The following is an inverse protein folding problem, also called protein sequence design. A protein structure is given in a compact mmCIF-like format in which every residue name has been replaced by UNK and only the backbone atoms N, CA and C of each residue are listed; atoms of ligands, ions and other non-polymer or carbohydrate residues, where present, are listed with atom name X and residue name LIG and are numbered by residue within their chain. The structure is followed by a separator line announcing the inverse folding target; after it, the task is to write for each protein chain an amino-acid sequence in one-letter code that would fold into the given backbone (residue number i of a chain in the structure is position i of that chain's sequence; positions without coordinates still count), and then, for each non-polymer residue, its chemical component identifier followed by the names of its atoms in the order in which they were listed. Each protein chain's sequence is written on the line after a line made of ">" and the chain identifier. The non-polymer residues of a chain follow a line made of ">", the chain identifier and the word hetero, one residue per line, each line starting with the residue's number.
data_IF_423755637087
#
_entry.id   IF_423755637087
#
_cell.length_a   1.000
_cell.length_b   1.000
_cell.length_c   1.000
_cell.angle_alpha   90.00
_cell.angle_beta   90.00
_cell.angle_gamma   90.00
#
_symmetry.space_group_name_H-M   'P 1'
#
loop_
_entity.id
_entity.type
_entity.pdbx_description
1 polymer ?
#
# COMPACT_ATOMS: atom_id res chain seq x y z
N UNK A 1 -42.82 -13.79 -20.30
CA UNK A 1 -41.33 -14.04 -20.57
C UNK A 1 -39.95 -14.06 -19.86
N UNK A 2 -39.67 -14.48 -18.89
CA UNK A 2 -38.82 -14.60 -17.50
C UNK A 2 -36.95 -14.49 -18.12
N UNK A 3 -36.48 -13.18 -18.67
CA UNK A 3 -34.75 -13.69 -18.68
C UNK A 3 -33.92 -14.03 -17.79
N UNK A 4 -33.52 -15.54 -18.38
CA UNK A 4 -32.54 -16.29 -17.06
C UNK A 4 -31.91 -15.09 -16.73
N UNK A 5 -31.57 -15.11 -15.39
CA UNK A 5 -29.75 -13.89 -15.20
C UNK A 5 -29.02 -14.82 -15.33
N UNK A 6 -28.38 -14.27 -16.20
CA UNK A 6 -26.80 -15.19 -16.44
C UNK A 6 -26.37 -14.69 -15.31
N UNK A 7 -25.88 -16.10 -14.03
CA UNK A 7 -25.02 -15.79 -13.19
C UNK A 7 -23.80 -16.20 -13.61
N UNK A 8 -23.46 -14.84 -13.98
CA UNK A 8 -21.79 -14.51 -14.38
C UNK A 8 -20.91 -14.81 -13.29
N UNK A 9 -20.27 -16.40 -13.37
CA UNK A 9 -19.27 -16.19 -12.24
C UNK A 9 -18.19 -16.22 -12.71
N UNK A 10 -17.46 -15.38 -11.47
CA UNK A 10 -15.91 -14.35 -11.88
C UNK A 10 -15.50 -15.21 -12.50
N UNK A 11 -14.85 -15.16 -13.46
CA UNK A 11 -13.32 -16.04 -14.39
C UNK A 11 -12.73 -15.91 -13.30
N UNK A 12 -12.68 -15.42 -12.49
CA UNK A 12 -11.41 -15.43 -11.37
C UNK A 12 -11.55 -15.84 -10.23
N UNK A 13 -11.60 -16.74 -9.03
CA UNK A 13 -11.79 -16.47 -7.76
C UNK A 13 -10.89 -16.38 -6.64
N UNK A 14 -11.88 -16.62 -5.48
CA UNK A 14 -10.56 -15.91 -4.11
C UNK A 14 -9.59 -16.62 -4.26
N UNK A 15 -9.22 -17.54 -4.52
CA UNK A 15 -7.91 -18.70 -4.53
C UNK A 15 -6.92 -17.81 -5.46
N UNK A 16 -7.18 -16.99 -6.82
CA UNK A 16 -7.05 -16.97 -7.33
C UNK A 16 -6.05 -15.64 -7.14
N UNK A 17 -6.64 -15.11 -6.33
CA UNK A 17 -6.23 -13.27 -5.58
C UNK A 17 -5.22 -13.55 -4.50
N UNK A 18 -5.81 -14.56 -3.94
CA UNK A 18 -4.97 -15.18 -2.56
C UNK A 18 -3.43 -15.77 -3.74
N UNK A 19 -3.33 -16.54 -3.87
CA UNK A 19 -1.89 -16.55 -5.29
C UNK A 19 -0.88 -15.68 -5.57
N UNK A 20 -1.81 -14.92 -6.33
CA UNK A 20 -1.44 -13.17 -6.60
C UNK A 20 -0.78 -12.63 -5.44
N UNK A 21 -1.65 -12.11 -4.12
CA UNK A 21 -1.02 -11.58 -3.03
C UNK A 21 0.19 -12.40 -2.23
N UNK A 22 0.02 -13.58 -2.02
CA UNK A 22 1.08 -14.43 -1.54
C UNK A 22 2.54 -14.17 -2.39
N UNK A 23 2.17 -14.41 -3.91
CA UNK A 23 3.91 -14.34 -4.86
C UNK A 23 4.17 -12.66 -4.73
N UNK A 24 3.19 -11.73 -4.94
CA UNK A 24 3.70 -10.26 -3.95
C UNK A 24 4.33 -10.28 -2.89
N UNK A 25 3.64 -11.20 -1.83
CA UNK A 25 4.85 -10.86 -0.54
C UNK A 25 5.93 -11.49 -0.95
N UNK A 26 6.34 -12.17 -1.48
CA UNK A 26 7.42 -13.21 -1.03
C UNK A 26 7.90 -12.30 -2.22
N UNK A 27 7.93 -12.07 -3.22
CA UNK A 27 8.85 -11.00 -3.65
C UNK A 27 9.16 -9.81 -3.12
N UNK A 28 8.22 -9.23 -2.67
CA UNK A 28 8.13 -8.06 -1.40
C UNK A 28 9.02 -7.86 -0.48
N UNK A 29 8.87 -9.09 0.45
CA UNK A 29 9.92 -9.92 1.26
C UNK A 29 11.12 -10.42 1.23
N UNK A 30 11.60 -10.39 0.02
CA UNK A 30 12.76 -10.93 -0.73
C UNK A 30 13.58 -10.16 -0.87
N UNK A 31 12.76 -8.75 -1.56
CA UNK A 31 13.70 -7.60 -1.82
C UNK A 31 13.73 -6.56 -0.42
N UNK A 32 12.91 -6.83 0.62
CA UNK A 32 13.05 -6.01 1.87
C UNK A 32 14.22 -6.95 2.25
N UNK A 33 14.63 -8.35 2.51
CA UNK A 33 15.74 -8.64 3.00
C UNK A 33 17.08 -8.15 2.25
N UNK A 34 16.81 -8.60 0.85
CA UNK A 34 18.36 -8.11 0.36
C UNK A 34 18.37 -6.44 0.43
N UNK A 35 17.32 -5.92 1.09
CA UNK A 35 17.27 -4.38 0.69
C UNK A 35 17.72 -3.43 -0.46
N UNK A 36 16.84 -4.18 -1.64
CA UNK A 36 16.85 -3.58 -2.87
C UNK A 36 16.90 -2.49 -2.90
N UNK A 37 17.14 -1.27 -3.81
CA UNK A 37 16.36 -0.26 -4.16
C UNK A 37 15.78 -0.06 -4.95
N UNK A 38 14.36 0.70 -4.42
CA UNK A 38 13.43 1.35 -5.06
C UNK A 38 13.34 2.00 -6.78
N UNK A 39 12.57 1.33 -7.28
CA UNK A 39 12.27 2.29 -8.53
C UNK A 39 12.06 3.45 -8.46
N UNK A 40 12.67 4.87 -8.83
CA UNK A 40 12.31 5.53 -9.33
C UNK A 40 10.95 6.23 -9.89
N UNK A 41 10.09 5.69 -10.53
CA UNK A 41 8.80 6.28 -11.41
C UNK A 41 9.30 8.08 -11.54
N UNK A 42 9.16 8.21 -13.29
CA UNK A 42 9.23 9.73 -13.46
C UNK A 42 7.41 9.71 -13.09
N UNK A 43 7.70 11.24 -12.53
CA UNK A 43 6.15 11.68 -12.47
C UNK A 43 6.17 12.71 -13.83
N UNK A 44 4.62 12.45 -14.29
CA UNK A 44 3.97 12.64 -15.24
C UNK A 44 3.94 13.97 -16.14
N UNK A 45 4.59 15.01 -14.67
CA UNK A 45 4.35 16.01 -15.42
C UNK A 45 6.18 17.31 -15.69
N UNK A 46 7.18 16.36 -15.94
CA UNK A 46 8.56 17.21 -16.14
C UNK A 46 9.03 15.86 -16.97
N UNK A 47 10.01 16.39 -17.89
CA UNK A 47 10.58 15.70 -18.76
C UNK A 47 11.91 15.19 -18.39
N UNK A 48 11.62 14.10 -17.00
CA UNK A 48 12.69 13.37 -16.09
C UNK A 48 12.68 12.00 -16.31
N UNK A 49 12.20 11.57 -16.98
CA UNK A 49 12.41 9.99 -17.47
C UNK A 49 13.28 9.60 -17.57
N UNK A 50 14.42 10.23 -18.26
CA UNK A 50 15.98 9.67 -18.34
C UNK A 50 16.79 10.09 -17.04
N UNK A 51 16.20 11.15 -16.06
CA UNK A 51 16.87 10.86 -14.98
C UNK A 51 16.15 10.22 -13.81
N UNK A 52 14.89 10.12 -13.61
CA UNK A 52 14.29 8.61 -13.06
C UNK A 52 15.10 7.87 -13.14
N UNK A 53 15.23 7.03 -14.47
CA UNK A 53 15.83 5.77 -14.72
C UNK A 53 17.29 5.79 -14.14
N UNK A 54 18.39 6.85 -14.50
CA UNK A 54 19.59 6.89 -14.51
C UNK A 54 19.90 6.97 -12.68
N UNK A 55 18.71 7.58 -11.90
CA UNK A 55 18.54 7.74 -10.23
C UNK A 55 18.77 6.15 -10.08
N UNK A 56 17.78 5.67 -10.93
CA UNK A 56 17.38 4.21 -10.53
C UNK A 56 18.51 3.10 -10.81
N UNK A 57 19.50 3.48 -11.60
CA UNK A 57 20.31 2.31 -12.48
C UNK A 57 21.66 2.50 -11.70
N UNK A 58 21.45 3.82 -10.99
CA UNK A 58 22.90 4.37 -10.40
C UNK A 58 22.78 3.53 -8.59
N UNK A 59 21.38 3.67 -8.23
CA UNK A 59 21.25 2.72 -6.78
C UNK A 59 21.23 1.35 -7.15
N UNK A 60 21.05 0.42 -8.27
CA UNK A 60 21.27 -0.81 -8.41
C UNK A 60 23.00 -0.72 -8.61
N UNK A 61 23.37 0.18 -9.27
CA UNK A 61 24.97 0.09 -9.63
C UNK A 61 25.75 -0.33 -7.90
N UNK A 62 25.25 0.43 -7.52
CA UNK A 62 25.66 0.83 -6.02
C UNK A 62 25.51 -0.28 -5.09
N UNK A 63 24.46 -1.16 -5.06
CA UNK A 63 23.42 -2.11 -3.98
C UNK A 63 25.08 -3.30 -4.95
N UNK A 64 25.09 -3.12 -6.37
CA UNK A 64 26.15 -4.57 -6.76
C UNK A 64 27.77 -3.88 -5.91
N UNK A 65 27.86 -2.75 -6.22
CA UNK A 65 29.34 -2.68 -5.91
C UNK A 65 29.49 -2.94 -4.19
N UNK A 66 28.70 -3.09 -3.34
CA UNK A 66 28.51 -3.27 -1.64
C UNK A 66 28.41 -4.74 -1.41
N UNK A 67 28.54 -5.79 -2.16
CA UNK A 67 28.07 -7.13 -2.41
C UNK A 67 26.84 -7.66 -2.26
N UNK A 68 25.74 -6.56 -2.32
CA UNK A 68 24.38 -7.16 -2.78
C UNK A 68 23.64 -7.02 -1.35
N UNK A 69 24.04 -7.00 -0.32
CA UNK A 69 23.33 -7.64 0.93
C UNK A 69 23.66 -6.57 1.86
N UNK A 70 22.33 -5.91 2.21
CA UNK A 70 22.59 -4.75 2.97
C UNK A 70 20.92 -3.74 3.17
N UNK A 71 20.92 -3.63 3.77
CA UNK A 71 19.21 -3.00 4.99
C UNK A 71 19.73 -1.79 4.20
N UNK A 72 18.20 -1.02 3.66
CA UNK A 72 18.25 0.37 3.24
C UNK A 72 16.76 0.48 3.64
N UNK A 73 16.43 2.01 3.53
CA UNK A 73 15.26 2.13 4.06
C UNK A 73 13.88 1.60 3.16
N UNK A 74 14.71 1.56 2.03
CA UNK A 74 13.62 0.82 0.93
C UNK A 74 13.02 -0.51 1.72
N UNK A 75 14.08 -1.42 2.41
CA UNK A 75 13.58 -2.31 2.96
C UNK A 75 11.81 -2.16 4.04
N UNK A 76 12.07 -1.13 4.63
CA UNK A 76 10.77 -1.30 5.01
C UNK A 76 9.66 -0.84 4.19
N UNK A 77 9.65 -0.19 2.95
CA UNK A 77 8.77 -0.25 2.11
C UNK A 77 8.62 -1.13 1.73
N UNK A 78 9.18 -2.46 1.49
CA UNK A 78 9.37 -3.42 0.58
C UNK A 78 8.89 -4.16 1.54
N UNK A 79 8.92 -4.64 3.16
CA UNK A 79 8.12 -5.46 3.88
C UNK A 79 7.19 -4.93 4.76
N UNK A 80 7.01 -3.37 4.34
CA UNK A 80 5.27 -3.01 4.56
C UNK A 80 4.33 -3.13 3.45
N UNK A 81 4.56 -3.17 2.03
CA UNK A 81 4.03 -4.00 1.13
C UNK A 81 4.10 -5.78 1.27
N UNK A 82 4.77 -6.22 1.51
CA UNK A 82 4.81 -7.81 2.14
C UNK A 82 3.49 -7.91 3.53
N UNK A 83 3.80 -7.21 4.19
CA UNK A 83 2.68 -7.35 5.84
C UNK A 83 1.43 -7.07 4.91
N UNK A 84 1.47 -6.13 4.36
CA UNK A 84 -0.12 -5.85 3.44
C UNK A 84 -0.78 -6.93 2.68
N UNK A 85 0.16 -7.58 1.61
CA UNK A 85 -0.02 -8.06 0.99
C UNK A 85 -0.77 -9.91 1.87
N UNK A 86 -0.15 -9.36 2.95
CA UNK A 86 -0.13 -11.20 3.91
C UNK A 86 -1.51 -10.94 4.49
N UNK A 87 -1.88 -9.54 5.42
CA UNK A 87 -3.12 -8.80 5.61
C UNK A 87 -3.90 -9.16 4.80
N UNK A 88 -3.79 -9.29 3.66
CA UNK A 88 -4.78 -9.10 2.19
C UNK A 88 -5.15 -10.45 1.86
N UNK A 89 -4.19 -11.36 2.24
CA UNK A 89 -4.85 -13.14 2.21
C UNK A 89 -6.27 -13.32 3.34
N UNK A 90 -5.48 -12.46 4.40
CA UNK A 90 -6.38 -12.90 5.62
C UNK A 90 -7.52 -12.24 5.37
N UNK A 91 -7.48 -11.39 5.12
CA UNK A 91 -9.07 -10.50 4.67
C UNK A 91 -9.77 -11.84 3.18
N UNK A 92 -9.55 -12.14 2.27
CA UNK A 92 -9.99 -12.52 1.61
C UNK A 92 -10.74 -13.93 2.27
N UNK A 93 -9.63 -14.29 3.30
CA UNK A 93 -10.63 -15.86 3.81
C UNK A 93 -11.41 -15.22 5.37
N UNK A 94 -11.65 -14.43 5.02
CA UNK A 94 -12.70 -13.09 6.23
C UNK A 94 -13.65 -12.50 5.56
N UNK A 95 -14.50 -12.59 4.52
CA UNK A 95 -15.60 -11.46 3.80
C UNK A 95 -16.31 -11.44 4.35
N UNK A 96 -17.08 -11.69 5.56
CA UNK A 96 -17.84 -11.21 6.69
C UNK A 96 -17.41 -9.74 7.45
N UNK A 97 -16.23 -9.89 7.15
CA UNK A 97 -15.88 -8.50 8.34
C UNK A 97 -15.90 -7.39 7.67
N UNK A 98 -16.25 -6.31 8.71
CA UNK A 98 -16.69 -5.30 8.45
C UNK A 98 -15.67 -4.30 7.81
N UNK A 99 -15.74 -3.23 7.11
CA UNK A 99 -14.74 -2.47 6.25
C UNK A 99 -13.59 -1.99 7.43
N UNK A 100 -13.83 -1.66 8.29
CA UNK A 100 -13.12 -0.76 9.50
C UNK A 100 -12.11 -1.93 9.80
N UNK A 101 -12.46 -3.01 10.24
CA UNK A 101 -12.01 -4.35 10.75
C UNK A 101 -10.79 -4.66 9.71
N UNK A 102 -11.20 -4.86 8.42
CA UNK A 102 -10.28 -5.06 7.29
C UNK A 102 -8.99 -4.18 7.39
N UNK A 103 -9.77 -2.42 7.47
CA UNK A 103 -8.67 -1.49 7.05
C UNK A 103 -8.02 -1.48 8.31
N UNK A 104 -8.26 -2.09 9.51
CA UNK A 104 -6.93 -2.26 10.72
C UNK A 104 -6.44 -3.00 10.42
N UNK A 105 -6.36 -4.58 9.64
CA UNK A 105 -5.52 -5.89 9.61
C UNK A 105 -4.56 -5.25 8.80
N UNK A 106 -4.80 -4.51 7.86
CA UNK A 106 -3.90 -4.05 6.88
C UNK A 106 -3.24 -2.83 6.60
N UNK A 107 -3.76 -2.27 7.13
CA UNK A 107 -3.60 -0.79 7.16
C UNK A 107 -2.68 -0.45 9.11
N UNK A 108 -3.11 -1.63 9.91
CA UNK A 108 -2.13 -1.49 11.11
C UNK A 108 -1.20 -1.47 11.05
N UNK A 109 -0.54 -3.09 10.55
CA UNK A 109 0.67 -3.62 10.76
C UNK A 109 1.66 -3.01 9.70
N UNK A 110 0.98 -2.95 8.58
CA UNK A 110 1.94 -2.12 7.66
C UNK A 110 2.32 -0.49 7.75
N UNK A 111 1.48 0.09 8.20
CA UNK A 111 1.39 1.68 8.91
C UNK A 111 2.75 1.41 10.25
N UNK A 112 2.56 0.88 11.05
CA UNK A 112 3.08 0.37 12.23
C UNK A 112 4.72 0.16 11.41
N UNK A 113 4.48 -0.62 10.68
CA UNK A 113 6.52 -0.91 9.93
C UNK A 113 6.78 0.50 9.33
N UNK A 114 6.02 1.14 8.60
CA UNK A 114 6.19 2.12 7.64
C UNK A 114 7.29 3.23 8.64
N UNK A 115 6.21 3.75 10.07
CA UNK A 115 6.65 4.33 11.03
C UNK A 115 7.75 3.95 11.96
N UNK A 116 7.57 3.14 12.62
CA UNK A 116 8.82 2.65 13.60
C UNK A 116 9.92 2.12 13.23
N UNK A 117 9.86 1.68 11.90
CA UNK A 117 11.16 1.03 11.18
C UNK A 117 12.01 1.94 10.80
N UNK A 118 11.65 3.31 10.35
CA UNK A 118 12.57 4.50 9.48
C UNK A 118 12.94 5.49 11.00
N UNK A 119 11.98 5.25 11.59
CA UNK A 119 11.59 6.11 12.86
C UNK A 119 12.88 5.21 14.37
N UNK A 120 13.12 4.26 13.62
CA UNK A 120 14.09 3.33 14.80
C UNK A 120 15.29 3.46 14.07
N UNK A 121 15.36 3.24 12.87
CA UNK A 121 16.78 3.53 12.05
C UNK A 121 17.30 4.72 12.18
N UNK A 122 16.59 6.13 12.35
CA UNK A 122 17.04 7.21 12.81
C UNK A 122 17.45 7.61 14.11
N UNK A 123 16.60 6.75 14.68
CA UNK A 123 17.16 6.85 16.74
C UNK A 123 18.29 6.32 16.82
N UNK A 124 18.49 5.37 15.96
CA UNK A 124 19.73 4.42 16.00
C UNK A 124 20.71 5.32 15.22
N UNK A 125 20.63 6.29 14.52
CA UNK A 125 21.71 7.06 13.93
C UNK A 125 21.90 6.50 12.49
N UNK A 126 21.42 5.48 11.91
CA UNK A 126 21.53 4.97 10.73
C UNK A 126 21.53 5.80 9.65
N UNK A 127 22.06 5.51 8.67
CA UNK A 127 22.20 5.79 7.50
C UNK A 127 21.21 5.51 6.27
N UNK A 128 19.79 6.13 6.00
CA UNK A 128 19.13 5.57 4.77
C UNK A 128 19.53 4.46 4.22
N UNK A 129 20.66 4.71 3.62
CA UNK A 129 21.21 3.15 2.79
C UNK A 129 22.44 3.41 2.49
N UNK A 130 22.93 2.04 3.08
CA UNK A 130 24.14 1.77 3.14
C UNK A 130 25.20 2.06 1.89
N UNK A 131 24.47 2.04 0.69
CA UNK A 131 25.35 2.38 -0.02
C UNK A 131 25.08 3.54 -1.13
N UNK A 132 24.32 4.29 -0.51
CA UNK A 132 24.06 5.78 -1.18
C UNK A 132 23.28 6.85 -0.55
N UNK A 133 23.56 8.32 -0.92
CA UNK A 133 23.73 9.30 -0.34
C UNK A 133 22.52 10.36 -0.17
N UNK A 134 21.80 9.75 0.68
CA UNK A 134 19.96 9.66 0.70
C UNK A 134 20.51 10.47 2.58
N UNK A 135 19.65 11.19 3.02
CA UNK A 135 18.96 11.76 4.60
C UNK A 135 18.23 10.71 5.29
N UNK A 136 18.32 10.38 5.80
CA UNK A 136 17.72 9.60 6.74
C UNK A 136 16.25 10.43 7.25
N UNK A 137 16.97 12.19 7.54
CA UNK A 137 15.89 12.51 8.33
C UNK A 137 14.77 12.83 7.00
N UNK A 138 15.10 13.27 5.66
CA UNK A 138 14.11 13.85 4.98
C UNK A 138 13.18 12.77 3.88
N UNK A 139 13.67 11.19 4.11
CA UNK A 139 12.77 10.24 3.63
C UNK A 139 11.98 10.06 5.08
N UNK A 140 12.21 9.93 5.97
CA UNK A 140 11.44 9.62 7.35
C UNK A 140 10.21 10.66 7.74
N UNK A 141 11.12 11.87 7.13
CA UNK A 141 9.75 12.84 7.17
C UNK A 141 8.92 12.33 5.62
N UNK A 142 8.94 12.22 4.63
CA UNK A 142 8.24 12.03 3.31
C UNK A 142 7.23 10.87 3.68
N UNK A 143 7.69 9.65 4.35
CA UNK A 143 6.92 8.74 4.59
C UNK A 143 6.25 9.20 5.40
N UNK A 144 6.26 9.57 6.76
CA UNK A 144 5.37 10.55 7.52
C UNK A 144 4.65 11.05 6.85
N UNK A 145 4.86 12.15 6.43
CA UNK A 145 3.39 13.20 5.34
C UNK A 145 3.22 12.55 4.28
N UNK A 146 3.31 11.50 3.72
CA UNK A 146 2.78 10.28 2.77
C UNK A 146 1.78 9.63 3.77
N UNK A 147 2.32 8.94 4.19
CA UNK A 147 1.26 7.90 5.27
C UNK A 147 0.13 8.88 6.10
N UNK A 148 0.80 10.09 6.67
CA UNK A 148 -0.49 10.82 7.58
C UNK A 148 -1.80 11.63 6.16
N UNK A 149 -0.82 12.52 5.22
CA UNK A 149 -1.64 12.93 3.89
C UNK A 149 -2.94 11.68 3.38
N UNK A 150 -2.14 10.48 3.68
CA UNK A 150 -2.74 9.67 2.63
C UNK A 150 -4.05 8.72 3.58
N UNK A 151 -3.63 8.55 4.93
CA UNK A 151 -4.91 8.49 5.94
C UNK A 151 -5.68 9.29 6.28
N UNK A 152 -5.36 10.91 6.29
CA UNK A 152 -6.03 11.69 6.01
C UNK A 152 -7.06 11.80 4.99
N UNK A 153 -6.52 11.91 3.81
CA UNK A 153 -7.66 12.01 2.58
C UNK A 153 -8.27 10.66 2.46
N UNK A 154 -7.76 9.34 2.67
CA UNK A 154 -8.87 8.38 3.14
C UNK A 154 -9.90 8.98 3.92
N UNK A 155 -10.06 9.26 5.24
CA UNK A 155 -10.81 9.56 6.10
C UNK A 155 -11.53 10.74 5.53
N UNK A 156 -10.52 11.57 4.66
CA UNK A 156 -11.41 12.71 4.30
C UNK A 156 -13.09 12.35 3.24
N UNK A 157 -12.20 11.19 2.12
CA UNK A 157 -13.25 10.78 1.22
C UNK A 157 -14.14 9.61 1.81
N UNK A 158 -14.10 9.00 2.94
CA UNK A 158 -14.79 8.50 3.78
C UNK A 158 -16.08 9.06 3.93
N UNK A 159 -15.56 10.35 4.73
CA UNK A 159 -16.67 11.38 5.30
C UNK A 159 -17.21 12.03 4.45
N UNK A 160 -17.27 12.45 3.17
CA UNK A 160 -17.44 12.91 1.49
C UNK A 160 -18.55 11.94 1.27
N UNK A 161 -17.81 10.43 0.84
CA UNK A 161 -19.30 9.92 0.52
C UNK A 161 -20.13 9.74 1.58
N UNK A 162 -19.55 9.88 2.42
CA UNK A 162 -21.38 9.60 3.38
C UNK A 162 -22.08 10.62 3.80
N UNK A 163 -21.81 11.84 3.68
CA UNK A 163 -22.45 12.94 3.47
C UNK A 163 -23.10 13.18 2.08
N UNK A 164 -22.85 12.11 0.65
CA UNK A 164 -23.55 12.15 -0.66
C UNK A 164 -24.17 11.24 -0.30
N UNK A 165 -24.94 10.10 0.25
CA UNK A 165 -26.15 9.23 0.43
C UNK A 165 -27.36 10.60 0.78
N UNK A 166 -27.86 11.07 -0.12
CA UNK A 166 -29.66 11.61 0.55
C UNK A 166 -30.24 10.25 1.11
N UNK A 167 -31.05 10.85 2.41
CA UNK A 167 -31.60 10.46 2.44
C UNK A 167 -33.09 10.61 1.53
N UNK A 168 -32.78 9.63 0.24
CA UNK A 168 -34.05 9.63 -0.64
C UNK A 168 -35.11 8.24 0.36
N UNK A 169 -35.60 8.71 0.85
CA UNK A 169 -36.95 8.40 1.70
C UNK A 169 -37.42 9.21 1.24
N UNK A 170 -38.18 9.26 -0.14
CA UNK A 170 -39.44 9.77 -0.70
C UNK A 170 -40.18 9.04 -1.34
N UNK A 171 -41.32 8.04 0.08
CA UNK A 171 -42.67 8.32 -0.34
C UNK A 171 -42.92 7.01 0.73
N UNK A 172 -43.92 7.91 2.00
CA UNK A 172 -44.56 6.22 2.77
C UNK A 172 -45.76 6.18 1.76
N UNK A 173 -46.20 5.63 1.73
CA UNK A 173 -47.23 4.94 0.91
C UNK A 173 -48.59 5.39 1.71
N UNK A 174 -49.26 6.41 0.86
CA UNK A 174 -50.82 6.57 1.23
C UNK A 174 -51.72 6.34 2.17
N UNK A 175 -51.41 6.46 3.71
CA UNK A 175 -52.27 5.88 4.79
C UNK A 175 -53.52 6.45 4.34
N UNK A 176 -54.56 5.25 3.91
CA UNK A 176 -56.00 5.89 4.33
C UNK A 176 -56.83 6.29 2.84
N UNK A 177 -57.83 5.54 2.69
CA UNK A 177 -59.27 5.86 2.81
C UNK A 177 -60.16 4.76 2.45
N UNK A 178 -60.91 3.95 3.85
CA UNK A 178 -61.92 3.71 3.94
C UNK A 178 -62.31 1.65 3.33
#
# INVERSE_FOLDING_TARGET
>A
MNIPDFDIEPVVGPRFWMVVLGVVSAVAGVLAVIGWPLPVISSRHGGSGQHAWARTVRGVQDWFAHDGWRMSGASWIYGALAVAALAGIVVLLHPDWSGARTLSVVAGPAGALLVIGPAAQWALGLPWSNYGAGSTGGMALGVVVGLGGATVLARFRRAVRRSVRPDDDVNPPPRGVR
#
